data_IF_969736676168
#
_entry.id   IF_969736676168
#
_cell.length_a   1.000
_cell.length_b   1.000
_cell.length_c   1.000
_cell.angle_alpha   90.00
_cell.angle_beta   90.00
_cell.angle_gamma   90.00
#
_symmetry.space_group_name_H-M   'P 1'
#
loop_
_entity.id
_entity.type
_entity.pdbx_description
1 polymer ?
#
# COMPACT_ATOMS: atom_id res chain seq x y z
N UNK A 1 19.37 34.15 -16.28
CA UNK A 1 19.65 35.20 -15.95
C UNK A 1 20.51 36.15 -16.26
N UNK A 2 22.03 35.82 -16.98
CA UNK A 2 23.21 36.53 -17.54
C UNK A 2 22.47 36.70 -19.06
N UNK A 3 21.98 35.82 -19.64
CA UNK A 3 21.48 36.38 -21.11
C UNK A 3 20.37 37.46 -20.81
N UNK A 4 19.49 37.31 -19.85
CA UNK A 4 18.22 38.73 -20.17
C UNK A 4 19.13 40.09 -19.10
N UNK A 5 19.60 39.97 -18.63
CA UNK A 5 19.87 40.75 -17.65
C UNK A 5 21.24 41.41 -17.65
N UNK A 6 22.54 40.37 -18.46
CA UNK A 6 23.90 41.13 -18.88
C UNK A 6 24.52 40.50 -17.79
N UNK A 7 25.67 41.05 -17.13
CA UNK A 7 26.97 40.87 -16.33
C UNK A 7 26.50 40.90 -14.83
N UNK A 8 26.83 39.72 -14.68
CA UNK A 8 26.51 39.26 -13.04
C UNK A 8 27.23 38.25 -12.30
N UNK A 9 26.89 38.44 -11.08
CA UNK A 9 28.00 37.82 -10.28
C UNK A 9 26.51 36.67 -9.85
N UNK A 10 27.14 35.73 -9.20
CA UNK A 10 26.82 34.15 -8.55
C UNK A 10 27.54 33.80 -7.15
N UNK A 11 26.73 33.79 -6.08
CA UNK A 11 27.10 33.54 -5.07
C UNK A 11 26.78 32.37 -4.04
N UNK A 12 27.45 31.62 -3.90
CA UNK A 12 26.81 30.10 -3.15
C UNK A 12 26.92 30.39 -1.72
N UNK A 13 25.63 30.58 -1.13
CA UNK A 13 25.15 30.28 0.64
C UNK A 13 25.93 28.71 0.92
N UNK A 14 26.95 28.35 1.31
CA UNK A 14 27.53 27.79 2.22
C UNK A 14 27.55 27.17 3.77
N UNK A 15 27.08 28.33 4.20
CA UNK A 15 27.66 28.15 5.57
C UNK A 15 25.88 28.30 6.21
N UNK A 16 25.36 27.57 7.17
CA UNK A 16 24.41 27.19 7.84
C UNK A 16 23.85 27.60 8.92
N UNK A 17 23.72 28.67 9.72
CA UNK A 17 22.95 28.61 11.26
C UNK A 17 22.12 28.06 11.58
N UNK A 18 21.20 27.00 10.99
CA UNK A 18 19.79 26.93 10.90
C UNK A 18 19.92 25.44 12.08
N UNK A 19 20.32 24.80 11.30
CA UNK A 19 20.39 23.34 11.67
C UNK A 19 21.58 22.73 11.95
N UNK A 20 21.80 21.71 12.91
CA UNK A 20 22.99 20.96 12.58
C UNK A 20 23.65 20.30 11.71
N UNK A 21 24.56 19.70 11.62
CA UNK A 21 25.68 18.67 10.29
C UNK A 21 24.60 17.78 10.18
N UNK A 22 23.88 16.23 10.94
CA UNK A 22 23.73 15.41 10.53
C UNK A 22 22.36 16.01 9.65
N UNK A 23 21.74 16.73 9.79
CA UNK A 23 20.25 17.77 9.26
C UNK A 23 20.96 18.12 7.85
N UNK A 24 21.72 18.69 8.06
CA UNK A 24 22.25 19.01 6.74
C UNK A 24 22.85 18.18 5.64
N UNK A 25 23.60 17.14 6.01
CA UNK A 25 24.04 16.26 5.25
C UNK A 25 23.20 15.45 5.05
N UNK A 26 22.14 14.59 5.49
CA UNK A 26 21.01 14.25 5.10
C UNK A 26 20.34 14.81 4.40
N UNK A 27 20.03 16.05 4.65
CA UNK A 27 18.96 16.72 3.54
C UNK A 27 19.45 17.14 2.61
N UNK A 28 21.01 17.63 2.81
CA UNK A 28 21.57 17.74 1.57
C UNK A 28 21.95 16.71 0.32
N UNK A 29 22.23 15.48 0.77
CA UNK A 29 22.29 14.08 0.27
C UNK A 29 20.83 13.63 -0.73
N UNK A 30 19.60 14.17 0.25
CA UNK A 30 18.63 13.75 0.05
C UNK A 30 18.10 14.34 -1.76
N UNK A 31 18.19 16.05 -1.33
CA UNK A 31 17.79 17.20 -2.18
C UNK A 31 18.87 16.80 -2.94
N UNK A 32 19.83 16.51 -3.55
CA UNK A 32 21.32 16.80 -4.57
C UNK A 32 20.96 15.52 -5.41
N UNK A 33 20.22 14.39 -4.78
CA UNK A 33 20.26 13.28 -5.93
C UNK A 33 19.50 14.08 -7.02
N UNK A 34 18.84 14.64 -7.06
CA UNK A 34 18.31 15.35 -7.97
C UNK A 34 19.55 16.05 -8.86
N UNK A 35 20.14 15.72 -10.29
CA UNK A 35 21.29 16.82 -10.48
C UNK A 35 20.87 17.82 -11.32
N UNK A 36 19.70 18.62 -11.27
CA UNK A 36 19.54 19.63 -11.74
C UNK A 36 19.18 20.92 -10.35
N UNK A 37 19.68 20.06 -8.92
CA UNK A 37 19.70 21.00 -7.94
C UNK A 37 21.50 21.43 -8.53
N UNK A 38 21.18 22.77 -7.66
CA UNK A 38 22.84 23.59 -7.39
C UNK A 38 23.96 22.94 -6.40
N UNK A 39 24.67 22.03 -7.08
CA UNK A 39 25.99 21.85 -5.83
C UNK A 39 25.97 22.49 -5.68
N UNK A 40 26.10 22.36 -3.91
CA UNK A 40 26.82 23.54 -2.85
C UNK A 40 27.15 22.09 -1.96
N UNK A 41 27.78 22.38 -1.02
CA UNK A 41 28.69 22.02 0.16
C UNK A 41 28.18 22.59 1.57
N UNK A 42 27.22 22.44 2.17
CA UNK A 42 26.81 22.95 3.21
C UNK A 42 27.69 22.71 4.80
N UNK A 43 28.10 24.03 5.11
CA UNK A 43 28.85 23.50 6.35
C UNK A 43 27.82 24.24 7.72
N UNK A 44 27.85 23.69 8.62
CA UNK A 44 26.97 23.73 9.53
C UNK A 44 27.86 24.62 10.53
N UNK A 45 27.34 25.45 12.17
CA UNK A 45 27.73 25.56 13.35
C UNK A 45 27.94 25.07 14.38
N UNK A 46 26.63 23.84 14.24
CA UNK A 46 26.75 22.94 15.59
C UNK A 46 26.77 21.43 14.78
N UNK A 47 28.27 20.97 15.13
CA UNK A 47 28.60 19.57 14.76
C UNK A 47 27.83 18.11 15.73
N UNK A 48 27.11 17.37 14.89
CA UNK A 48 26.29 16.63 15.93
C UNK A 48 27.49 15.16 15.23
N UNK A 49 27.55 14.01 16.34
CA UNK A 49 28.53 12.85 15.80
C UNK A 49 26.48 11.50 15.67
N UNK A 50 25.34 11.77 16.57
CA UNK A 50 24.42 11.21 16.32
C UNK A 50 23.56 11.70 15.31
N UNK A 51 22.64 10.65 14.71
CA UNK A 51 21.57 10.80 13.92
C UNK A 51 20.84 12.02 14.70
N UNK A 52 20.41 13.21 13.30
CA UNK A 52 19.08 14.09 14.26
C UNK A 52 17.96 13.87 13.57
N UNK A 53 18.21 12.92 12.75
CA UNK A 53 16.57 12.91 11.65
C UNK A 53 16.19 11.03 12.59
N UNK A 54 15.02 10.94 12.74
CA UNK A 54 14.64 9.89 13.13
C UNK A 54 13.11 9.19 12.94
N UNK A 55 12.92 8.11 12.61
CA UNK A 55 12.01 7.69 11.87
C UNK A 55 10.81 6.64 12.90
N UNK A 56 10.10 7.32 13.29
CA UNK A 56 8.57 6.70 13.89
C UNK A 56 8.01 5.67 12.85
N UNK A 57 8.13 4.56 12.82
CA UNK A 57 7.41 3.78 12.46
C UNK A 57 6.32 3.17 12.65
N UNK A 58 4.94 3.35 12.66
CA UNK A 58 3.72 2.93 13.58
C UNK A 58 2.37 3.30 12.58
N UNK A 59 1.59 2.54 12.48
CA UNK A 59 0.50 2.72 12.15
C UNK A 59 0.15 3.73 12.58
N UNK A 60 -0.87 4.32 11.54
CA UNK A 60 -1.54 5.49 11.16
C UNK A 60 -2.95 5.54 11.63
N UNK A 61 -3.33 4.03 11.59
CA UNK A 61 -4.87 3.56 11.66
C UNK A 61 -5.16 2.37 13.41
N UNK A 62 -5.98 3.27 14.21
CA UNK A 62 -5.91 2.90 15.52
C UNK A 62 -7.28 2.74 15.71
N UNK A 63 -7.81 0.82 15.85
CA UNK A 63 -9.10 0.46 16.10
C UNK A 63 -9.35 0.47 18.12
N UNK A 64 -9.50 1.17 18.62
CA UNK A 64 -9.96 1.03 19.91
C UNK A 64 -10.49 0.45 20.86
N UNK A 65 -11.23 -0.65 19.54
CA UNK A 65 -11.99 -2.00 20.71
C UNK A 65 -12.72 -1.54 22.05
N UNK A 66 -12.45 -2.93 22.62
CA UNK A 66 -12.41 -2.10 24.04
C UNK A 66 -11.93 -1.43 24.97
N UNK A 67 -10.74 -1.12 24.86
CA UNK A 67 -9.70 -0.24 25.14
C UNK A 67 -10.02 1.10 26.05
N UNK A 68 -10.36 1.22 27.37
CA UNK A 68 -11.33 2.50 27.72
C UNK A 68 -10.95 3.71 27.69
N UNK A 69 -9.15 3.74 27.30
CA UNK A 69 -7.92 4.67 27.31
C UNK A 69 -8.50 5.65 26.27
N UNK A 70 -8.08 4.50 24.90
CA UNK A 70 -8.53 4.87 24.01
C UNK A 70 -9.85 5.50 23.39
N UNK A 71 -11.03 4.52 23.96
CA UNK A 71 -12.17 5.22 24.36
C UNK A 71 -12.37 6.54 24.83
N UNK A 72 -12.16 7.31 25.77
CA UNK A 72 -11.65 7.87 26.61
C UNK A 72 -10.86 9.10 26.11
N UNK A 73 -9.71 9.06 25.02
CA UNK A 73 -9.18 9.85 24.35
C UNK A 73 -10.24 9.81 22.68
N UNK A 74 -10.93 9.13 22.15
CA UNK A 74 -11.71 9.48 21.05
C UNK A 74 -12.87 10.39 21.51
N UNK A 75 -13.51 9.98 22.61
CA UNK A 75 -14.76 10.79 23.23
C UNK A 75 -14.57 12.17 23.22
N UNK A 76 -12.90 12.48 23.75
CA UNK A 76 -12.46 13.77 23.76
C UNK A 76 -12.08 14.69 22.73
N UNK A 77 -12.02 13.95 21.70
CA UNK A 77 -11.63 14.17 19.93
C UNK A 77 -12.48 14.52 19.03
N UNK A 78 -14.28 14.63 19.97
CA UNK A 78 -14.81 15.29 19.49
C UNK A 78 -15.92 14.60 17.80
N UNK A 79 -15.86 13.21 17.72
CA UNK A 79 -15.75 12.97 16.38
C UNK A 79 -16.99 11.49 16.95
N UNK A 80 -18.20 11.50 16.45
CA UNK A 80 -19.09 10.37 16.77
C UNK A 80 -17.88 8.99 16.44
N UNK A 81 -18.03 7.96 17.60
CA UNK A 81 -17.21 7.30 17.77
C UNK A 81 -17.30 6.03 16.54
N UNK A 82 -18.54 6.14 15.85
CA UNK A 82 -18.46 4.90 14.56
C UNK A 82 -18.18 5.58 13.54
N UNK A 83 -17.22 6.55 13.18
CA UNK A 83 -16.62 7.03 11.70
C UNK A 83 -15.62 6.68 11.57
N UNK A 84 -14.88 5.84 10.54
CA UNK A 84 -13.80 5.34 10.02
C UNK A 84 -12.93 6.42 10.15
N UNK A 85 -12.98 7.97 9.99
CA UNK A 85 -12.12 8.58 10.73
C UNK A 85 -11.82 8.86 11.81
N UNK A 86 -12.88 8.34 13.15
CA UNK A 86 -12.01 8.25 14.30
C UNK A 86 -10.84 7.14 14.67
N UNK A 87 -10.47 6.54 13.88
CA UNK A 87 -9.84 5.24 14.27
C UNK A 87 -8.41 5.91 13.74
N UNK A 88 -8.16 6.76 12.42
CA UNK A 88 -6.68 7.60 11.71
C UNK A 88 -6.77 8.40 12.74
N UNK A 89 -7.97 9.61 13.54
CA UNK A 89 -7.59 10.55 14.46
C UNK A 89 -6.96 10.04 15.72
N UNK A 90 -7.74 8.97 16.01
CA UNK A 90 -6.14 8.38 17.25
C UNK A 90 -5.09 7.20 17.02
N UNK A 91 -4.70 7.58 15.80
CA UNK A 91 -3.47 6.60 15.18
C UNK A 91 -2.43 8.08 15.23
N UNK A 92 -2.84 8.91 14.75
CA UNK A 92 -2.37 10.34 14.83
C UNK A 92 -2.27 10.69 15.48
N UNK A 93 -3.30 10.94 16.64
CA UNK A 93 -2.42 11.59 18.04
C UNK A 93 -1.73 10.77 18.90
N UNK A 94 -1.66 9.78 18.94
CA UNK A 94 -1.36 8.48 19.14
C UNK A 94 0.51 8.51 18.53
N UNK A 95 0.61 8.52 17.81
CA UNK A 95 2.15 9.09 16.87
C UNK A 95 2.62 10.03 17.69
N UNK A 96 1.90 11.50 17.84
CA UNK A 96 2.30 12.93 18.35
C UNK A 96 2.39 12.40 19.33
N UNK A 97 1.55 11.60 20.17
CA UNK A 97 1.91 11.50 22.13
C UNK A 97 3.42 10.83 22.17
N UNK A 98 3.56 10.03 21.20
CA UNK A 98 5.03 9.01 21.36
C UNK A 98 6.04 9.75 21.25
N UNK A 99 6.14 10.97 19.75
CA UNK A 99 7.23 11.29 19.91
C UNK A 99 7.21 12.64 20.60
N UNK A 100 6.13 13.36 21.15
CA UNK A 100 6.16 14.66 22.40
C UNK A 100 6.74 14.10 23.76
N UNK A 101 6.06 12.58 23.84
CA UNK A 101 7.25 12.27 25.02
C UNK A 101 8.71 11.84 24.44
N UNK A 102 9.20 11.63 24.03
CA UNK A 102 10.95 11.30 23.27
C UNK A 102 10.89 13.34 23.84
N UNK A 103 10.54 14.05 22.99
CA UNK A 103 11.28 15.44 23.09
C UNK A 103 11.19 15.76 24.54
N UNK A 104 10.42 15.57 25.38
CA UNK A 104 10.20 16.16 26.53
C UNK A 104 11.10 15.93 27.64
N UNK A 105 11.79 14.64 27.28
CA UNK A 105 13.07 13.78 28.15
C UNK A 105 14.38 14.49 27.41
N UNK A 106 14.33 15.16 26.45
CA UNK A 106 15.86 15.81 25.81
C UNK A 106 15.73 17.07 25.75
N UNK A 107 14.24 17.48 25.96
CA UNK A 107 14.36 19.39 26.25
C UNK A 107 12.88 19.60 26.72
N UNK A 108 12.46 19.57 27.74
CA UNK A 108 11.31 20.01 28.31
C UNK A 108 10.48 21.46 28.17
N UNK A 109 11.26 22.27 27.48
CA UNK A 109 11.02 23.31 27.40
C UNK A 109 11.15 24.43 26.29
N UNK A 110 11.02 23.10 25.03
CA UNK A 110 11.74 23.37 23.46
C UNK A 110 10.46 23.56 22.72
N UNK A 111 10.68 24.55 21.63
CA UNK A 111 9.73 24.68 20.87
C UNK A 111 9.14 23.32 19.71
N UNK A 112 8.28 22.87 19.46
CA UNK A 112 7.95 22.03 18.57
C UNK A 112 7.40 22.41 17.44
N UNK A 113 7.15 22.26 16.26
CA UNK A 113 6.39 22.38 14.93
C UNK A 113 6.33 21.33 14.03
N UNK A 114 5.00 20.94 14.53
CA UNK A 114 4.30 20.18 13.45
C UNK A 114 3.57 20.37 12.64
N UNK A 115 3.95 19.58 11.51
CA UNK A 115 3.69 19.94 9.80
C UNK A 115 3.88 19.06 9.15
N UNK A 116 2.67 18.82 8.25
CA UNK A 116 2.49 18.00 6.97
C UNK A 116 2.28 18.36 6.03
N UNK A 117 2.34 18.10 4.58
CA UNK A 117 1.68 18.80 3.30
C UNK A 117 0.10 19.61 3.15
N UNK A 118 -0.34 18.50 3.95
CA UNK A 118 -2.05 19.31 3.85
C UNK A 118 -2.74 19.56 5.09
N UNK A 119 -3.64 20.72 5.19
CA UNK A 119 -4.34 20.84 6.65
C UNK A 119 -4.76 19.32 7.50
N UNK A 120 -5.59 18.62 6.61
CA UNK A 120 -5.98 17.28 7.31
C UNK A 120 -5.41 16.33 7.60
N UNK A 121 -3.54 16.56 7.05
CA UNK A 121 -2.49 15.67 7.79
C UNK A 121 -2.23 15.91 8.68
N UNK A 122 -1.91 17.31 9.37
CA UNK A 122 -1.43 17.23 10.64
C UNK A 122 -2.46 17.69 11.90
N UNK A 123 -2.34 17.64 12.84
CA UNK A 123 -3.55 17.51 14.15
C UNK A 123 -4.43 18.49 14.40
N UNK A 124 -5.83 18.66 14.67
CA UNK A 124 -6.83 19.65 14.75
C UNK A 124 -6.81 20.43 15.75
N UNK A 125 -7.37 21.25 16.04
CA UNK A 125 -7.62 21.75 16.91
C UNK A 125 -7.61 21.49 18.28
N UNK A 126 -8.54 20.20 18.38
CA UNK A 126 -8.98 19.39 19.70
C UNK A 126 -7.77 18.70 19.73
N UNK A 127 -7.12 17.81 19.11
CA UNK A 127 -5.75 16.94 19.30
C UNK A 127 -5.03 17.88 20.17
N UNK A 128 -4.48 19.23 19.64
CA UNK A 128 -4.02 20.39 19.95
C UNK A 128 -3.95 20.92 21.30
N UNK A 129 -5.25 20.90 21.39
CA UNK A 129 -5.62 21.23 22.98
C UNK A 129 -4.72 19.90 23.96
N UNK A 130 -5.37 18.96 23.23
CA UNK A 130 -5.02 17.81 24.34
C UNK A 130 -3.79 17.25 24.71
N UNK A 131 -3.28 17.72 23.49
CA UNK A 131 -1.26 17.60 23.58
C UNK A 131 -0.77 18.84 24.39
N UNK A 132 -1.34 20.27 24.52
CA UNK A 132 -0.85 21.07 25.15
C UNK A 132 -1.27 21.13 26.36
N UNK A 133 -2.45 20.28 27.10
CA UNK A 133 -2.82 20.34 28.57
C UNK A 133 -1.62 18.65 29.11
N UNK A 134 -1.46 17.81 28.21
CA UNK A 134 -0.33 16.94 29.02
C UNK A 134 0.99 16.95 28.62
N UNK A 135 0.99 18.29 27.38
CA UNK A 135 2.93 18.51 27.64
C UNK A 135 2.50 20.19 27.59
N UNK A 136 2.27 20.72 28.49
CA UNK A 136 2.52 22.44 29.10
C UNK A 136 3.35 22.98 28.72
N UNK A 137 4.46 22.66 28.99
CA UNK A 137 6.28 22.85 29.42
C UNK A 137 6.35 23.22 27.51
N UNK A 138 5.71 22.75 26.71
CA UNK A 138 6.58 22.22 25.51
C UNK A 138 5.59 23.58 24.78
N UNK A 139 6.32 24.53 23.40
CA UNK A 139 5.80 25.30 22.81
C UNK A 139 5.03 24.81 21.71
N UNK A 140 4.12 24.46 21.45
CA UNK A 140 3.68 23.45 20.42
C UNK A 140 2.88 24.52 19.55
N UNK A 141 3.56 24.35 18.10
CA UNK A 141 2.65 24.86 16.78
C UNK A 141 2.71 24.05 15.68
N UNK A 142 1.16 24.06 14.97
CA UNK A 142 1.20 23.37 14.20
C UNK A 142 1.35 23.90 12.77
N UNK A 143 1.59 23.62 11.35
CA UNK A 143 1.60 24.30 9.92
C UNK A 143 1.54 23.74 8.91
N UNK A 144 1.28 23.59 7.97
CA UNK A 144 1.42 23.13 6.70
C UNK A 144 2.94 23.20 6.26
N UNK A 145 3.71 22.52 5.22
CA UNK A 145 4.49 22.70 4.79
C UNK A 145 5.09 24.15 4.43
N UNK A 146 3.95 24.17 3.23
CA UNK A 146 3.93 25.34 2.60
C UNK A 146 3.98 26.92 3.74
N UNK A 147 2.91 27.22 4.37
CA UNK A 147 2.67 28.11 5.68
C UNK A 147 3.24 27.95 6.43
N UNK A 148 4.59 27.04 6.62
CA UNK A 148 5.98 27.31 7.58
C UNK A 148 6.98 28.17 7.05
N UNK A 149 7.25 28.58 5.67
CA UNK A 149 8.10 29.69 5.07
C UNK A 149 8.30 30.45 5.99
N UNK A 150 9.64 30.34 6.68
CA UNK A 150 10.84 31.12 7.51
C UNK A 150 10.40 30.84 9.03
N UNK A 151 9.63 30.14 9.25
CA UNK A 151 9.56 29.45 10.67
C UNK A 151 10.29 28.02 10.98
N UNK A 152 10.64 28.09 11.83
CA UNK A 152 11.78 26.85 12.44
C UNK A 152 11.38 26.75 14.29
N UNK A 153 11.67 25.64 14.52
CA UNK A 153 11.85 25.03 16.16
C UNK A 153 13.00 23.93 16.37
N UNK A 154 13.02 23.91 17.27
CA UNK A 154 13.83 23.64 18.47
C UNK A 154 13.67 21.91 17.27
N UNK A 155 12.87 21.03 17.13
CA UNK A 155 12.32 19.74 16.68
C UNK A 155 10.87 20.03 15.85
N UNK A 156 11.03 19.19 14.99
CA UNK A 156 9.40 19.37 13.80
C UNK A 156 9.29 17.73 14.26
N UNK A 157 8.20 17.68 13.92
CA UNK A 157 7.26 16.57 13.36
C UNK A 157 6.28 16.51 12.12
N UNK A 158 7.07 15.80 11.17
CA UNK A 158 6.44 15.85 9.98
C UNK A 158 6.00 14.47 9.79
N UNK A 159 4.44 14.68 9.47
CA UNK A 159 3.12 13.84 9.65
C UNK A 159 3.08 13.62 7.98
N UNK A 160 2.32 12.74 7.62
CA UNK A 160 1.57 12.73 6.69
C UNK A 160 2.58 12.24 5.19
N UNK A 161 3.79 11.47 5.55
CA UNK A 161 4.23 10.68 4.82
C UNK A 161 4.25 9.44 4.21
N UNK A 162 2.98 9.33 3.33
CA UNK A 162 2.22 8.26 3.12
C UNK A 162 2.24 8.50 1.24
N UNK A 163 2.63 7.47 0.67
CA UNK A 163 2.04 7.31 -1.16
C UNK A 163 0.68 7.60 -1.53
N UNK A 164 0.45 7.77 -2.05
CA UNK A 164 -0.93 8.33 -3.51
C UNK A 164 -0.94 9.45 -3.69
N UNK A 165 -2.07 9.85 -4.05
CA UNK A 165 -2.48 10.93 -4.59
C UNK A 165 -3.06 12.14 -3.42
N UNK A 166 -3.12 12.24 -2.04
CA UNK A 166 -2.78 13.18 -1.46
C UNK A 166 -1.60 12.94 -0.12
N UNK A 167 -0.62 12.09 -0.96
CA UNK A 167 0.42 11.49 -0.02
C UNK A 167 1.59 12.45 -0.02
N UNK A 168 3.04 12.16 0.51
CA UNK A 168 4.34 13.09 0.33
C UNK A 168 5.57 12.46 -0.22
N UNK A 169 5.88 12.39 -1.54
CA UNK A 169 5.15 13.22 -2.60
C UNK A 169 3.98 12.96 -2.73
N UNK A 170 3.03 14.16 -3.75
CA UNK A 170 1.78 14.30 -3.87
C UNK A 170 1.85 13.80 -5.51
N UNK A 171 0.80 12.49 -5.84
CA UNK A 171 0.78 12.00 -7.01
C UNK A 171 -0.44 12.47 -7.79
N UNK A 172 -0.63 14.13 -7.47
CA UNK A 172 -1.76 14.14 -7.86
C UNK A 172 -1.01 14.77 -9.28
N UNK A 173 -2.21 14.61 -10.75
CA UNK A 173 -1.88 15.13 -11.79
C UNK A 173 -2.31 16.15 -11.97
N UNK A 174 -1.93 17.40 -12.06
CA UNK A 174 -2.04 18.82 -12.03
C UNK A 174 -2.45 19.23 -13.56
N UNK A 175 -3.30 20.17 -13.80
CA UNK A 175 -4.57 20.65 -14.74
C UNK A 175 -3.07 20.60 -16.24
N UNK A 176 -3.25 20.48 -17.28
CA UNK A 176 -2.24 20.52 -18.67
C UNK A 176 -1.99 22.02 -18.36
N UNK A 177 -3.50 22.67 -18.03
CA UNK A 177 -3.34 23.93 -18.90
C UNK A 177 -2.38 24.68 -17.73
N UNK A 178 -2.83 24.38 -16.54
CA UNK A 178 -2.14 25.08 -15.43
C UNK A 178 -0.81 24.72 -15.54
N UNK A 179 -0.07 23.73 -16.36
CA UNK A 179 1.51 23.49 -16.28
C UNK A 179 1.84 23.59 -17.21
N UNK A 180 1.07 24.40 -18.16
CA UNK A 180 1.59 25.49 -19.17
C UNK A 180 1.80 26.94 -18.96
N UNK A 181 1.60 26.86 -17.48
CA UNK A 181 1.77 28.12 -16.88
C UNK A 181 2.94 28.38 -16.09
N UNK A 182 3.34 26.82 -15.92
CA UNK A 182 4.27 27.14 -14.88
C UNK A 182 5.57 26.63 -15.81
N UNK A 183 6.94 27.00 -15.16
CA UNK A 183 8.33 26.82 -15.09
C UNK A 183 8.30 25.16 -15.89
N UNK A 184 8.90 24.64 -16.65
CA UNK A 184 9.28 23.78 -17.78
C UNK A 184 9.81 22.73 -16.22
N UNK A 185 9.32 21.68 -15.65
CA UNK A 185 9.34 20.64 -15.01
C UNK A 185 11.03 20.23 -14.84
N UNK A 186 11.78 20.06 -14.26
CA UNK A 186 12.99 19.14 -14.13
C UNK A 186 12.58 17.46 -14.31
N UNK A 187 13.81 17.01 -15.38
CA UNK A 187 13.63 15.60 -15.74
C UNK A 187 14.01 14.79 -14.50
N UNK A 188 13.16 15.08 -13.35
CA UNK A 188 13.87 14.19 -12.23
C UNK A 188 12.38 14.09 -11.20
N UNK A 189 12.01 12.82 -11.12
CA UNK A 189 11.24 12.47 -10.12
C UNK A 189 10.62 13.03 -8.91
N UNK A 190 9.49 13.55 -9.00
CA UNK A 190 9.33 14.17 -7.46
C UNK A 190 10.05 15.60 -7.41
N UNK A 191 10.54 16.31 -8.48
CA UNK A 191 11.40 17.19 -8.12
C UNK A 191 11.17 18.41 -7.34
N UNK A 192 10.14 18.88 -7.35
CA UNK A 192 9.77 19.96 -6.68
C UNK A 192 9.17 19.42 -4.85
N UNK A 193 8.33 18.12 -5.07
CA UNK A 193 8.12 17.56 -3.42
C UNK A 193 9.32 17.32 -3.04
N UNK A 194 10.38 16.77 -3.80
CA UNK A 194 11.61 16.38 -2.65
C UNK A 194 12.14 17.90 -2.39
N UNK A 195 12.33 19.43 -3.21
CA UNK A 195 12.27 20.49 -2.21
C UNK A 195 11.83 20.82 -1.24
N UNK A 196 10.68 20.42 -1.06
CA UNK A 196 9.78 20.81 0.03
C UNK A 196 9.83 19.39 0.76
N UNK A 197 10.25 18.23 0.83
CA UNK A 197 10.44 17.86 2.37
C UNK A 197 12.28 18.00 2.36
N UNK A 198 13.08 18.73 2.19
CA UNK A 198 14.15 19.57 2.07
C UNK A 198 13.64 20.23 3.40
N UNK A 199 13.00 21.27 3.10
CA UNK A 199 12.26 22.17 3.60
C UNK A 199 11.36 21.91 4.76
N UNK A 200 10.50 20.78 5.24
CA UNK A 200 9.93 20.23 5.61
C UNK A 200 11.23 19.63 7.25
N UNK A 201 12.25 18.83 6.80
CA UNK A 201 13.34 18.59 7.33
C UNK A 201 14.21 19.70 8.43
N UNK A 202 14.52 20.49 7.32
CA UNK A 202 15.50 21.39 7.78
C UNK A 202 14.70 22.54 8.38
N UNK A 203 13.61 22.47 9.11
CA UNK A 203 12.89 23.45 9.96
C UNK A 203 13.11 23.09 11.23
N UNK A 204 13.90 21.98 11.68
CA UNK A 204 14.31 21.61 12.62
C UNK A 204 15.65 22.27 12.73
N UNK A 205 16.15 22.81 14.25
CA UNK A 205 17.45 23.30 14.67
C UNK A 205 18.08 21.91 15.51
N UNK A 206 17.34 21.07 16.02
CA UNK A 206 18.23 20.32 16.85
C UNK A 206 18.13 18.94 16.43
N UNK A 207 16.70 18.51 16.19
CA UNK A 207 16.05 16.91 15.71
C UNK A 207 14.58 16.97 14.87
N UNK A 208 14.90 16.50 13.74
CA UNK A 208 13.32 16.08 12.90
C UNK A 208 12.60 15.05 13.30
N UNK A 209 11.86 14.72 13.38
CA UNK A 209 11.21 13.44 13.70
C UNK A 209 10.10 13.08 12.33
N UNK A 210 10.37 11.76 11.73
CA UNK A 210 9.46 11.39 10.38
C UNK A 210 8.09 10.46 10.99
N UNK A 211 7.06 10.79 10.83
CA UNK A 211 6.14 9.81 10.99
C UNK A 211 5.42 9.22 9.86
N UNK A 212 5.77 7.56 9.71
CA UNK A 212 5.35 6.84 8.73
C UNK A 212 4.59 5.32 9.02
N UNK A 213 3.33 5.50 8.39
CA UNK A 213 2.78 3.69 8.50
C UNK A 213 3.61 3.05 7.36
N UNK A 214 4.49 1.96 7.66
CA UNK A 214 4.98 1.06 6.54
C UNK A 214 4.02 0.54 5.51
N UNK A 215 2.79 0.24 5.96
CA UNK A 215 1.51 -0.60 5.14
C UNK A 215 1.23 0.70 3.51
N UNK A 216 1.96 2.13 3.68
CA UNK A 216 1.77 3.00 2.81
C UNK A 216 2.78 4.46 3.36
N UNK A 217 4.23 3.86 3.10
CA UNK A 217 4.76 4.47 2.99
C UNK A 217 5.29 5.43 2.17
N UNK A 218 5.60 6.61 2.56
CA UNK A 218 6.13 7.78 0.91
C UNK A 218 7.42 6.98 0.63
N UNK A 219 7.70 7.06 -1.02
CA UNK A 219 8.28 6.76 -2.18
C UNK A 219 10.18 7.59 -1.39
N UNK A 220 9.68 8.61 -0.25
CA UNK A 220 11.20 9.29 0.46
C UNK A 220 11.29 8.86 1.30
N UNK A 221 10.51 7.96 2.47
CA UNK A 221 10.74 7.08 3.31
C UNK A 221 11.51 6.21 3.32
N UNK A 222 11.26 5.22 1.73
CA UNK A 222 11.34 4.09 1.57
C UNK A 222 12.88 4.21 0.98
N UNK A 223 12.71 5.48 0.35
CA UNK A 223 14.51 5.94 -0.47
C UNK A 223 15.36 6.11 0.94
N UNK A 224 15.06 6.80 2.22
CA UNK A 224 15.95 7.34 2.78
C UNK A 224 16.24 5.58 3.58
N UNK A 225 15.64 4.86 3.73
CA UNK A 225 15.64 3.44 4.06
C UNK A 225 16.73 2.82 3.06
N UNK A 226 16.20 2.48 1.97
CA UNK A 226 16.95 1.73 1.06
C UNK A 226 18.15 2.14 0.51
N UNK A 227 18.62 3.38 0.57
CA UNK A 227 19.94 3.73 0.03
C UNK A 227 20.35 3.95 1.56
N UNK A 228 20.08 3.75 2.89
CA UNK A 228 20.98 3.68 4.26
C UNK A 228 21.43 4.78 4.42
N UNK A 229 20.52 6.00 4.12
CA UNK A 229 20.69 7.80 4.86
C UNK A 229 21.34 7.12 6.52
N UNK A 230 22.04 8.73 6.89
CA UNK A 230 22.33 7.98 8.59
C UNK A 230 21.29 8.93 9.62
N UNK A 231 19.86 8.14 9.61
CA UNK A 231 18.74 7.96 10.10
C UNK A 231 18.42 7.61 11.27
N UNK A 232 17.87 8.06 12.80
CA UNK A 232 17.73 7.03 13.96
C UNK A 232 16.85 6.31 13.41
N UNK A 233 16.53 4.35 13.40
CA UNK A 233 15.25 3.79 12.98
C UNK A 233 15.48 2.80 14.34
N UNK A 234 15.76 3.00 15.58
CA UNK A 234 15.95 2.86 16.49
C UNK A 234 15.86 3.20 17.96
N UNK A 235 15.33 4.28 17.94
CA UNK A 235 14.87 5.59 19.07
C UNK A 235 13.08 4.55 19.51
N UNK A 236 12.91 4.15 18.42
CA UNK A 236 10.99 3.81 18.72
C UNK A 236 11.25 2.15 18.35
N UNK A 237 10.41 1.51 19.31
CA UNK A 237 10.03 0.45 18.88
C UNK A 237 8.91 0.20 17.96
N UNK A 238 9.23 -0.67 17.01
CA UNK A 238 8.61 -1.29 16.04
C UNK A 238 7.88 -2.51 16.10
N UNK A 239 6.61 -2.37 15.63
CA UNK A 239 5.86 -3.87 15.73
C UNK A 239 6.24 -4.79 14.39
N UNK A 240 6.05 -5.85 14.66
CA UNK A 240 6.45 -6.99 14.12
C UNK A 240 6.03 -7.05 12.31
N UNK A 241 4.08 -6.37 12.41
CA UNK A 241 3.29 -5.98 11.07
C UNK A 241 4.04 -4.82 10.40
N UNK A 242 4.50 -3.72 11.56
CA UNK A 242 5.55 -2.63 10.27
C UNK A 242 6.98 -3.21 9.74
N UNK A 243 7.51 -4.07 10.46
CA UNK A 243 8.96 -4.63 10.19
C UNK A 243 8.43 -5.58 8.48
N UNK A 244 7.47 -6.33 8.56
CA UNK A 244 7.12 -7.11 7.52
C UNK A 244 6.48 -6.12 6.57
N UNK A 245 5.58 -5.13 6.83
CA UNK A 245 4.92 -4.42 5.82
C UNK A 245 6.76 -3.57 4.87
N UNK A 246 6.97 -3.06 5.58
CA UNK A 246 8.60 -2.18 5.18
C UNK A 246 9.68 -3.12 3.86
N UNK A 247 9.07 -4.08 3.64
CA UNK A 247 9.54 -5.53 2.70
C UNK A 247 8.95 -6.21 1.87
N UNK A 248 7.68 -5.62 1.62
CA UNK A 248 7.06 -6.60 0.67
C UNK A 248 6.64 -5.50 -0.32
N UNK A 249 7.46 -5.30 -1.22
CA UNK A 249 7.14 -4.59 -2.85
C UNK A 249 6.02 -5.62 -3.28
N UNK A 250 5.07 -4.67 -4.29
CA UNK A 250 4.37 -6.26 -5.62
C UNK A 250 5.60 -6.58 -6.65
N UNK A 251 4.84 -7.71 -6.71
CA UNK A 251 5.58 -8.78 -7.14
C UNK A 251 5.68 -8.73 -8.76
N UNK A 252 4.43 -7.79 -9.35
CA UNK A 252 3.71 -7.52 -10.75
C UNK A 252 4.90 -6.43 -11.07
N UNK A 253 4.67 -5.07 -9.99
CA UNK A 253 5.35 -3.71 -10.54
C UNK A 253 6.62 -3.45 -9.93
N UNK A 254 7.19 -4.54 -8.79
CA UNK A 254 8.17 -4.39 -8.08
C UNK A 254 8.51 -2.77 -7.52
N UNK A 255 7.52 -1.85 -7.66
CA UNK A 255 7.45 -0.29 -7.22
C UNK A 255 6.37 -0.17 -5.90
N UNK A 256 5.27 -1.08 -5.97
CA UNK A 256 4.14 -0.50 -5.54
C UNK A 256 4.38 -1.52 -4.37
N UNK A 257 4.05 -0.89 -3.19
CA UNK A 257 4.15 -2.30 -1.86
C UNK A 257 2.57 -2.70 -1.56
N UNK A 258 2.34 -3.68 -1.04
CA UNK A 258 1.42 -4.70 -1.08
C UNK A 258 0.73 -4.58 0.22
N UNK A 259 -0.23 -3.77 0.25
CA UNK A 259 -1.50 -2.76 0.88
C UNK A 259 -2.73 -3.60 1.56
N UNK A 260 -2.70 -4.03 2.93
CA UNK A 260 -4.33 -4.85 3.65
C UNK A 260 -5.44 -4.00 3.01
N UNK A 261 -6.29 -4.98 2.45
CA UNK A 261 -7.65 -4.61 1.96
C UNK A 261 -8.26 -5.82 2.34
N UNK A 262 -10.00 -5.53 2.68
CA UNK A 262 -10.61 -6.33 3.13
C UNK A 262 -11.84 -6.30 2.33
N UNK A 263 -12.32 -7.91 1.36
CA UNK A 263 -12.99 -7.35 0.73
C UNK A 263 -14.62 -7.83 1.18
N UNK A 264 -15.36 -7.01 0.63
CA UNK A 264 -16.89 -6.24 1.36
C UNK A 264 -17.59 -7.60 1.79
N UNK A 265 -17.52 -8.70 0.85
CA UNK A 265 -18.61 -9.72 0.45
C UNK A 265 -18.60 -10.47 1.75
N UNK A 266 -16.99 -11.27 1.64
CA UNK A 266 -16.42 -12.84 2.50
C UNK A 266 -16.17 -11.70 3.81
N UNK A 267 -15.30 -10.44 4.22
CA UNK A 267 -14.72 -10.01 5.30
C UNK A 267 -13.49 -10.56 4.98
N UNK A 268 -12.67 -11.36 4.28
CA UNK A 268 -11.46 -11.89 4.24
C UNK A 268 -10.53 -10.86 3.38
N UNK A 269 -9.16 -10.90 4.29
CA UNK A 269 -8.31 -9.61 4.26
C UNK A 269 -7.58 -10.31 3.17
N UNK A 270 -7.28 -9.27 2.07
CA UNK A 270 -6.25 -9.61 0.67
C UNK A 270 -5.20 -8.23 0.61
N UNK A 271 -4.50 -8.30 0.25
CA UNK A 271 -3.38 -6.91 -0.22
C UNK A 271 -3.42 -6.90 -1.61
N UNK A 272 -3.63 -5.81 -1.89
CA UNK A 272 -3.76 -5.13 -3.58
C UNK A 272 -2.08 -3.63 -3.44
N UNK A 273 -1.85 -4.17 -4.59
CA UNK A 273 -0.84 -2.96 -5.01
C UNK A 273 -1.00 -1.56 -4.48
N UNK A 274 -0.03 -1.10 -3.67
CA UNK A 274 -0.54 0.55 -3.54
C UNK A 274 -0.65 1.53 -5.16
N UNK A 275 -0.28 1.02 -6.08
CA UNK A 275 -0.26 1.81 -7.30
C UNK A 275 -1.70 1.21 -7.88
N UNK A 276 -2.64 0.87 -7.48
CA UNK A 276 -4.15 0.43 -7.98
C UNK A 276 -4.52 1.57 -9.02
N UNK A 277 -5.26 1.44 -9.49
CA UNK A 277 -5.62 1.88 -11.06
C UNK A 277 -4.51 1.26 -12.91
N UNK A 278 -2.83 1.88 -12.15
CA UNK A 278 -2.05 1.69 -12.74
C UNK A 278 -1.61 -0.32 -12.56
N UNK A 279 -1.25 -0.56 -11.35
CA UNK A 279 -1.24 -2.18 -10.94
C UNK A 279 -2.46 -2.95 -10.43
N UNK A 280 -3.28 -3.69 -11.00
CA UNK A 280 -4.36 -4.57 -10.25
C UNK A 280 -3.73 -5.70 -9.16
N UNK A 281 -2.90 -5.83 -9.46
CA UNK A 281 -2.21 -7.03 -8.83
C UNK A 281 -2.84 -7.19 -7.14
N UNK A 282 -2.67 -8.26 -6.82
CA UNK A 282 -3.83 -8.82 -5.80
C UNK A 282 -3.10 -9.86 -5.13
N UNK A 283 -2.89 -9.98 -4.05
CA UNK A 283 -3.31 -11.10 -3.51
C UNK A 283 -3.77 -11.88 -1.93
N UNK A 284 -4.16 -12.56 -1.85
CA UNK A 284 -5.14 -13.29 -0.56
C UNK A 284 -4.28 -13.32 1.02
N UNK A 285 -4.98 -12.97 1.55
CA UNK A 285 -4.31 -12.79 2.77
C UNK A 285 -4.31 -14.33 3.61
N UNK A 286 -3.29 -14.92 4.13
CA UNK A 286 -3.28 -15.52 5.04
C UNK A 286 -5.22 -16.26 6.03
N UNK A 287 -5.27 -17.69 5.19
CA UNK A 287 -6.57 -17.83 5.80
C UNK A 287 -6.98 -17.97 7.14
N UNK A 288 -5.86 -18.47 8.39
CA UNK A 288 -5.89 -18.04 9.43
C UNK A 288 -5.91 -16.86 10.45
N UNK A 289 -5.03 -15.55 9.84
CA UNK A 289 -4.83 -14.38 10.79
C UNK A 289 -5.37 -13.55 9.64
N UNK A 290 -4.88 -13.94 8.24
CA UNK A 290 -5.43 -12.99 7.43
C UNK A 290 -3.96 -11.68 7.17
N UNK A 291 -3.19 -12.54 7.50
CA UNK A 291 -1.65 -11.45 7.28
C UNK A 291 -1.00 -11.77 6.17
N UNK A 292 -0.08 -10.87 5.62
CA UNK A 292 0.25 -11.56 3.86
C UNK A 292 0.73 -12.38 3.75
N UNK A 293 0.78 -13.42 3.02
CA UNK A 293 1.02 -14.64 2.37
C UNK A 293 2.83 -14.16 1.29
N UNK A 294 4.01 -14.62 1.79
CA UNK A 294 5.25 -14.53 1.56
C UNK A 294 6.19 -15.52 0.52
N UNK A 295 6.17 -15.41 -0.95
CA UNK A 295 6.72 -16.76 -1.44
C UNK A 295 8.32 -16.95 -1.17
N UNK A 296 8.43 -18.27 -0.82
CA UNK A 296 9.56 -18.68 -0.14
C UNK A 296 9.81 -20.12 -1.48
N UNK A 297 10.96 -20.17 -0.97
CA UNK A 297 11.91 -21.03 -2.86
C UNK A 297 12.50 -22.13 -1.10
N UNK A 298 12.38 -23.16 -0.81
CA UNK A 298 13.35 -24.10 -0.13
C UNK A 298 13.42 -25.63 -0.51
N UNK A 299 14.33 -25.73 -0.28
CA UNK A 299 14.49 -27.82 -0.82
C UNK A 299 13.99 -27.92 -2.37
N UNK A 300 14.25 -27.17 -3.18
CA UNK A 300 13.90 -26.85 -4.58
C UNK A 300 11.87 -27.01 -4.35
N UNK A 301 11.26 -26.76 -3.30
CA UNK A 301 9.45 -26.53 -3.48
C UNK A 301 9.48 -24.81 -3.06
N UNK A 302 8.40 -24.24 -3.91
CA UNK A 302 8.57 -22.72 -4.35
C UNK A 302 6.89 -23.43 -3.25
N UNK A 303 6.83 -21.91 -2.42
CA UNK A 303 5.13 -22.12 -1.45
C UNK A 303 5.46 -20.75 -1.24
N UNK A 304 3.84 -20.35 -0.89
CA UNK A 304 3.61 -19.03 -0.32
C UNK A 304 3.52 -19.68 1.44
N UNK A 305 3.95 -18.70 2.24
CA UNK A 305 4.09 -18.82 3.78
C UNK A 305 3.44 -17.76 4.28
N UNK A 306 2.37 -18.22 5.27
CA UNK A 306 2.11 -16.96 6.39
C UNK A 306 3.30 -15.52 6.56
N UNK A 307 3.45 -14.87 6.91
CA UNK A 307 4.49 -14.04 6.78
C UNK A 307 4.19 -14.38 9.02
N UNK A 308 3.70 -14.38 9.28
CA UNK A 308 3.25 -14.15 10.70
C UNK A 308 2.68 -15.70 11.67
N UNK A 309 2.09 -16.00 10.96
CA UNK A 309 1.39 -17.38 11.81
C UNK A 309 2.25 -18.79 12.29
N UNK A 310 3.00 -18.75 10.83
CA UNK A 310 3.61 -19.96 10.47
C UNK A 310 2.41 -21.04 10.49
N UNK A 311 0.91 -20.73 10.42
CA UNK A 311 0.28 -21.81 10.09
C UNK A 311 -0.47 -22.43 8.78
N UNK A 312 -0.10 -21.22 7.94
CA UNK A 312 -0.44 -21.28 6.50
C UNK A 312 0.42 -21.18 5.76
N UNK A 313 0.50 -22.10 4.59
CA UNK A 313 0.95 -22.07 3.71
C UNK A 313 0.55 -22.68 2.14
N UNK A 314 1.26 -22.43 1.65
CA UNK A 314 -0.03 -23.09 -0.13
C UNK A 314 1.51 -23.03 -1.45
N UNK A 315 1.67 -24.08 -1.54
CA UNK A 315 2.44 -24.51 -2.71
C UNK A 315 2.49 -24.07 -3.86
N UNK A 316 3.56 -23.66 -4.54
CA UNK A 316 3.63 -23.20 -6.19
C UNK A 316 3.97 -24.28 -7.20
N UNK A 317 2.84 -24.34 -8.26
CA UNK A 317 3.48 -25.02 -9.39
C UNK A 317 5.13 -24.45 -9.95
N UNK A 318 5.79 -25.52 -9.57
CA UNK A 318 7.17 -25.61 -10.41
C UNK A 318 7.23 -25.03 -11.96
N UNK A 319 5.96 -25.21 -12.94
CA UNK A 319 6.31 -24.92 -14.16
C UNK A 319 5.58 -23.48 -14.37
N UNK A 320 4.54 -23.20 -13.75
CA UNK A 320 4.13 -22.01 -14.54
C UNK A 320 3.88 -20.64 -12.89
N UNK A 321 4.66 -21.07 -11.77
CA UNK A 321 4.17 -20.64 -10.10
C UNK A 321 2.98 -20.28 -10.19
N UNK A 322 2.38 -20.84 -10.38
CA UNK A 322 0.67 -20.70 -10.13
C UNK A 322 0.37 -21.85 -8.41
N UNK A 323 -0.67 -20.91 -8.35
CA UNK A 323 -1.10 -21.38 -6.64
C UNK A 323 -1.39 -22.82 -7.04
N UNK A 324 -1.17 -23.82 -5.97
CA UNK A 324 -1.69 -25.22 -5.92
C UNK A 324 -2.61 -24.94 -4.95
N UNK A 325 -3.69 -26.09 -5.44
CA UNK A 325 -4.96 -26.74 -4.62
C UNK A 325 -4.64 -28.32 -4.49
N UNK A 326 -5.26 -28.82 -3.20
CA UNK A 326 -5.71 -30.41 -2.91
C UNK A 326 -6.65 -31.22 -3.28
N UNK A 327 -6.74 -31.50 -4.61
CA UNK A 327 -7.84 -32.02 -5.25
C UNK A 327 -8.15 -33.64 -4.99
N UNK A 328 -9.19 -33.96 -5.04
CA UNK A 328 -9.47 -35.32 -5.61
C UNK A 328 -9.78 -35.86 -7.10
N UNK A 329 -9.06 -37.57 -7.24
CA UNK A 329 -9.09 -37.82 -8.23
C UNK A 329 -9.07 -39.44 -8.09
N UNK A 330 -9.35 -39.93 -9.54
CA UNK A 330 -9.43 -41.31 -9.59
C UNK A 330 -8.67 -42.17 -8.73
N UNK A 331 -7.31 -41.88 -8.79
CA UNK A 331 -6.38 -42.45 -7.68
C UNK A 331 -5.96 -41.90 -6.04
N UNK A 332 -6.52 -40.71 -6.07
CA UNK A 332 -6.70 -40.65 -4.26
C UNK A 332 -6.23 -39.44 -4.69
N UNK A 333 -6.08 -38.22 -3.40
CA UNK A 333 -5.78 -37.16 -3.48
C UNK A 333 -4.29 -36.78 -3.95
N UNK A 334 -4.11 -35.34 -4.68
CA UNK A 334 -3.19 -34.82 -5.24
C UNK A 334 -3.12 -33.30 -4.99
N UNK A 335 -2.21 -32.37 -5.29
CA UNK A 335 -1.91 -31.24 -5.48
C UNK A 335 -2.05 -31.12 -7.02
N UNK A 336 -3.28 -30.41 -8.09
CA UNK A 336 -3.13 -29.56 -9.08
C UNK A 336 -2.75 -28.35 -9.33
N UNK A 337 -2.25 -27.75 -9.93
CA UNK A 337 -2.29 -26.45 -10.24
C UNK A 337 -3.79 -25.70 -10.87
N UNK A 338 -3.63 -24.51 -9.96
CA UNK A 338 -5.33 -23.49 -10.19
C UNK A 338 -5.29 -22.81 -11.38
N UNK A 339 -4.20 -22.87 -12.18
CA UNK A 339 -4.33 -22.36 -13.29
C UNK A 339 -4.70 -23.62 -14.60
N UNK A 340 -5.13 -24.88 -13.94
CA UNK A 340 -5.33 -25.83 -14.89
C UNK A 340 -7.16 -25.56 -15.59
N UNK A 341 -7.10 -25.61 -16.73
CA UNK A 341 -8.41 -25.20 -17.63
C UNK A 341 -8.24 -26.37 -18.39
N UNK A 342 -9.99 -27.25 -18.37
CA UNK A 342 -10.05 -28.06 -19.39
C UNK A 342 -10.87 -27.93 -20.92
N UNK A 343 -11.02 -26.28 -21.01
CA UNK A 343 -11.67 -25.67 -22.33
C UNK A 343 -10.52 -25.19 -22.99
N UNK A 344 -9.13 -24.26 -22.16
CA UNK A 344 -8.19 -23.59 -22.93
C UNK A 344 -6.85 -24.55 -22.72
N UNK A 345 -6.99 -25.53 -23.66
CA UNK A 345 -5.36 -26.32 -23.27
C UNK A 345 -3.80 -26.01 -23.95
N UNK A 346 -3.96 -24.84 -24.45
CA UNK A 346 -2.80 -24.10 -25.15
C UNK A 346 -1.95 -22.97 -24.05
N UNK A 347 -3.07 -22.93 -22.93
CA UNK A 347 -2.89 -21.82 -21.78
C UNK A 347 -2.83 -22.15 -20.13
N UNK A 348 -3.34 -23.51 -20.05
CA UNK A 348 -3.86 -24.18 -19.15
C UNK A 348 -2.59 -25.30 -18.71
N UNK A 349 -2.09 -24.95 -17.10
CA UNK A 349 -1.33 -25.38 -16.67
C UNK A 349 -1.68 -26.84 -16.16
N UNK A 350 -1.05 -28.17 -16.69
CA UNK A 350 -1.74 -29.26 -16.17
C UNK A 350 -1.02 -30.37 -14.75
N UNK A 351 0.72 -29.54 -14.69
CA UNK A 351 1.21 -29.73 -13.34
C UNK A 351 0.23 -30.21 -12.04
N UNK A 352 0.63 -31.66 -11.93
CA UNK A 352 0.17 -32.15 -10.34
C UNK A 352 0.96 -32.99 -9.83
N UNK A 353 1.12 -33.16 -8.58
CA UNK A 353 1.99 -33.44 -7.98
C UNK A 353 1.27 -34.40 -6.69
N UNK A 354 1.48 -35.68 -6.51
CA UNK A 354 0.89 -36.59 -5.28
C UNK A 354 1.89 -36.14 -3.99
N UNK A 355 2.82 -35.88 -4.15
CA UNK A 355 3.97 -35.57 -3.06
C UNK A 355 4.30 -34.11 -3.22
N UNK A 356 4.39 -33.31 -2.29
CA UNK A 356 4.72 -31.97 -1.85
C UNK A 356 5.39 -32.03 -0.63
N UNK A 357 6.70 -31.60 -0.89
CA UNK A 357 7.76 -31.05 1.10
C UNK A 357 6.85 -29.97 1.87
N UNK A 358 6.78 -30.30 2.70
CA UNK A 358 6.01 -29.14 4.16
C UNK A 358 7.46 -28.16 4.25
N UNK A 359 7.12 -26.83 4.28
CA UNK A 359 8.04 -26.46 4.69
C UNK A 359 8.61 -26.41 6.41
N UNK A 360 9.79 -25.83 6.58
CA UNK A 360 10.14 -26.14 7.64
C UNK A 360 9.66 -25.31 8.46
N UNK A 361 9.25 -25.69 10.14
CA UNK A 361 8.41 -24.74 10.75
C UNK A 361 7.02 -24.66 10.28
N UNK A 362 6.62 -25.50 9.23
CA UNK A 362 5.05 -25.54 8.89
C UNK A 362 4.16 -26.78 9.35
N UNK A 363 3.70 -27.29 9.64
CA UNK A 363 2.71 -28.52 9.96
C UNK A 363 2.57 -28.78 8.08
N UNK A 364 2.42 -29.93 8.10
CA UNK A 364 1.56 -30.70 6.75
C UNK A 364 0.70 -30.29 6.65
N UNK A 365 0.50 -30.45 5.22
CA UNK A 365 -0.74 -30.02 4.73
C UNK A 365 -1.86 -30.84 5.14
N UNK A 366 -1.99 -31.34 6.47
CA UNK A 366 -3.14 -31.97 7.23
C UNK A 366 -4.26 -31.39 6.92
N UNK A 367 -4.88 -31.57 5.74
CA UNK A 367 -6.39 -31.60 5.53
C UNK A 367 -7.05 -30.06 6.34
N UNK A 368 -7.39 -29.06 5.20
CA UNK A 368 -8.39 -28.62 5.05
C UNK A 368 -9.77 -29.71 4.82
N UNK A 369 -9.82 -30.68 4.85
CA UNK A 369 -11.10 -31.77 5.12
C UNK A 369 -12.14 -30.95 5.54
N UNK A 370 -11.79 -30.38 6.61
CA UNK A 370 -12.98 -29.60 7.48
C UNK A 370 -13.89 -28.77 7.18
N UNK A 371 -13.31 -28.03 5.80
CA UNK A 371 -14.24 -26.64 5.64
C UNK A 371 -14.06 -26.43 3.97
N UNK A 372 -13.51 -27.74 2.93
CA UNK A 372 -13.44 -27.89 1.85
C UNK A 372 -15.07 -28.95 1.75
N UNK A 373 -16.40 -27.53 1.49
CA UNK A 373 -17.34 -28.07 0.71
C UNK A 373 -16.86 -28.78 -1.29
N UNK A 374 -17.50 -30.44 -1.58
CA UNK A 374 -17.27 -30.36 -2.40
C UNK A 374 -17.32 -29.37 -3.35
N UNK A 375 -16.22 -28.66 -3.97
CA UNK A 375 -16.55 -27.56 -5.25
C UNK A 375 -16.85 -29.39 -6.71
N UNK A 376 -18.19 -29.44 -6.36
CA UNK A 376 -19.17 -30.20 -6.99
C UNK A 376 -19.31 -29.38 -8.29
N UNK A 377 -18.57 -28.84 -8.90
CA UNK A 377 -18.49 -28.18 -10.52
C UNK A 377 -18.62 -29.50 -11.65
N UNK A 378 -19.41 -30.94 -10.70
CA UNK A 378 -20.16 -31.92 -12.01
C UNK A 378 -21.28 -31.47 -11.21
N UNK A 379 -21.95 -30.69 -12.18
CA UNK A 379 -23.66 -30.63 -12.70
C UNK A 379 -23.36 -32.31 -13.05
N UNK A 380 -24.50 -33.07 -11.73
CA UNK A 380 -25.00 -34.11 -11.69
C UNK A 380 -26.22 -33.81 -12.68
N UNK A 381 -26.33 -33.92 -14.33
CA UNK A 381 -27.15 -34.18 -14.72
C UNK A 381 -27.16 -35.96 -15.33
N UNK A 382 -27.64 -36.49 -13.92
CA UNK A 382 -28.93 -37.55 -14.11
C UNK A 382 -30.10 -37.23 -15.06
N UNK A 383 -29.74 -36.67 -16.27
CA UNK A 383 -31.45 -37.46 -17.32
C UNK A 383 -30.71 -37.71 -18.66
N UNK A 384 -31.49 -38.97 -18.66
CA UNK A 384 -32.06 -39.82 -19.65
C UNK A 384 -31.41 -38.81 -21.04
N UNK A 385 -30.24 -40.21 -21.50
CA UNK A 385 -30.16 -40.12 -23.02
C UNK A 385 -31.26 -39.92 -23.75
N UNK A 386 -31.97 -39.05 -24.24
CA UNK A 386 -32.82 -39.07 -25.52
C UNK A 386 -32.11 -37.93 -26.47
N UNK A 387 -31.99 -38.80 -27.63
CA UNK A 387 -31.71 -37.36 -28.75
C UNK A 387 -32.71 -36.69 -28.94
N UNK A 388 -32.29 -35.81 -28.76
CA UNK A 388 -33.69 -34.52 -29.58
C UNK A 388 -32.61 -33.80 -30.93
N UNK A 389 -33.17 -34.74 -32.06
CA UNK A 389 -32.34 -33.53 -32.84
C UNK A 389 -33.65 -32.28 -33.28
N UNK A 390 -33.31 -31.63 -33.95
CA UNK A 390 -33.87 -30.19 -34.64
C UNK A 390 -34.16 -28.78 -33.54
N UNK A 391 -33.39 -27.74 -33.93
CA UNK A 391 -33.76 -26.57 -33.39
C UNK A 391 -34.47 -25.89 -33.56
N UNK A 392 -36.00 -26.69 -33.38
CA UNK A 392 -37.72 -26.51 -33.69
C UNK A 392 -37.67 -26.82 -31.71
N UNK A 393 -39.13 -25.76 -31.80
CA UNK A 393 -38.78 -25.24 -30.02
C UNK A 393 -40.43 -25.18 -30.17
N UNK A 394 -41.42 -25.19 -29.37
CA UNK A 394 -42.84 -24.99 -29.39
C UNK A 394 -43.38 -24.17 -28.57
N UNK A 395 -42.35 -23.94 -28.00
CA UNK A 395 -42.37 -22.10 -26.56
C UNK A 395 -41.54 -21.20 -27.79
N UNK A 396 -42.26 -19.94 -28.27
CA UNK A 396 -41.32 -18.52 -28.41
C UNK A 396 -40.02 -18.56 -27.63
N UNK A 397 -40.60 -18.27 -26.33
CA UNK A 397 -39.12 -17.82 -25.26
C UNK A 397 -37.98 -18.75 -25.28
N UNK A 398 -38.10 -20.10 -25.27
CA UNK A 398 -37.34 -20.92 -25.28
C UNK A 398 -36.43 -20.74 -26.56
N UNK A 399 -37.09 -20.65 -27.73
CA UNK A 399 -35.96 -20.81 -29.04
C UNK A 399 -35.43 -19.29 -28.77
N UNK A 400 -35.98 -18.47 -28.35
CA UNK A 400 -35.43 -16.68 -28.03
C UNK A 400 -34.22 -16.63 -26.95
N UNK A 401 -34.26 -17.92 -26.03
CA UNK A 401 -33.15 -17.90 -24.69
C UNK A 401 -32.20 -18.78 -25.38
N UNK A 402 -32.46 -19.60 -25.83
CA UNK A 402 -31.39 -20.63 -26.91
C UNK A 402 -30.91 -19.93 -28.17
N UNK A 403 -31.42 -19.43 -29.22
CA UNK A 403 -30.98 -17.82 -29.57
C UNK A 403 -29.79 -17.34 -29.18
N UNK A 404 -30.20 -16.41 -28.19
CA UNK A 404 -29.00 -15.63 -27.43
C UNK A 404 -28.13 -16.20 -26.81
N UNK A 405 -27.93 -17.46 -26.38
CA UNK A 405 -27.08 -18.16 -25.89
C UNK A 405 -25.91 -18.70 -27.06
N UNK A 406 -26.43 -19.14 -27.71
CA UNK A 406 -26.27 -19.32 -28.87
C UNK A 406 -25.07 -18.44 -29.86
N UNK A 407 -26.08 -16.93 -29.79
CA UNK A 407 -25.30 -15.60 -30.45
C UNK A 407 -23.77 -15.36 -29.71
N UNK A 408 -24.43 -15.09 -28.39
CA UNK A 408 -23.65 -15.08 -27.66
C UNK A 408 -22.14 -16.27 -27.38
N UNK A 409 -22.16 -17.56 -27.71
CA UNK A 409 -21.13 -18.15 -27.22
C UNK A 409 -20.72 -18.29 -28.98
N UNK A 410 -21.22 -18.02 -30.35
CA UNK A 410 -20.50 -18.53 -31.18
C UNK A 410 -19.96 -17.35 -31.89
N UNK A 411 -20.69 -16.17 -31.25
CA UNK A 411 -20.50 -14.63 -32.37
C UNK A 411 -21.02 -14.73 -33.34
N UNK A 412 -21.86 -15.24 -33.71
CA UNK A 412 -23.23 -15.33 -35.05
C UNK A 412 -24.02 -15.02 -34.82
N UNK A 413 -24.62 -14.14 -35.69
CA UNK A 413 -25.76 -13.62 -36.20
C UNK A 413 -27.15 -15.22 -36.32
N UNK A 414 -28.04 -14.60 -35.70
CA UNK A 414 -28.78 -15.78 -35.39
C UNK A 414 -30.21 -15.44 -35.66
N UNK A 415 -31.83 -15.91 -36.20
CA UNK A 415 -32.67 -15.65 -36.31
C UNK A 415 -33.58 -16.74 -35.70
N UNK A 416 -34.91 -15.80 -35.12
CA UNK A 416 -36.54 -16.96 -35.24
C UNK A 416 -37.37 -17.15 -35.71
N UNK A 417 -37.77 -18.10 -36.15
CA UNK A 417 -38.82 -17.87 -37.66
C UNK A 417 -39.64 -18.56 -36.96
N UNK A 418 -40.94 -18.87 -37.07
CA UNK A 418 -41.78 -19.18 -36.86
C UNK A 418 -42.83 -20.01 -38.39
N UNK A 419 -42.69 -21.45 -38.12
CA UNK A 419 -43.06 -21.94 -38.92
C UNK A 419 -43.73 -23.03 -38.63
N UNK A 420 -45.10 -23.50 -39.40
CA UNK A 420 -46.24 -24.13 -38.90
C UNK A 420 -46.70 -25.04 -37.25
N UNK A 421 -46.39 -23.85 -36.58
CA UNK A 421 -46.72 -24.05 -34.70
C UNK A 421 -45.55 -24.44 -34.21
N UNK A 422 -43.92 -24.25 -34.45
CA UNK A 422 -43.19 -24.22 -34.23
C UNK A 422 -41.97 -23.39 -34.22
N UNK A 423 -41.21 -23.18 -33.36
CA UNK A 423 -40.04 -22.05 -33.95
C UNK A 423 -38.65 -22.50 -34.22
N UNK A 424 -38.12 -22.19 -34.90
CA UNK A 424 -36.76 -22.28 -35.55
C UNK A 424 -35.76 -21.47 -35.05
N UNK A 425 -34.80 -22.36 -34.94
CA UNK A 425 -33.15 -20.70 -34.76
C UNK A 425 -32.18 -21.43 -35.66
N UNK A 426 -32.41 -20.57 -36.74
CA UNK A 426 -31.29 -20.43 -37.78
C UNK A 426 -30.39 -19.93 -37.65
N UNK A 427 -29.06 -20.00 -37.97
CA UNK A 427 -27.53 -18.91 -38.08
C UNK A 427 -27.38 -18.18 -39.46
N UNK A 428 -27.77 -17.11 -39.35
CA UNK A 428 -27.51 -16.99 -40.77
C UNK A 428 -25.79 -16.68 -41.27
N UNK A 429 -25.54 -17.91 -41.85
CA UNK A 429 -23.91 -17.76 -42.39
C UNK A 429 -23.62 -16.30 -43.55
N UNK A 430 -22.46 -15.45 -43.35
CA UNK A 430 -22.54 -14.58 -43.49
C UNK A 430 -22.38 -14.39 -45.60
#
# INVERSE_FOLDING_TARGET
FTNYFGVTQFTKLKKTFRFNSSIADISSEFVLKNPFQTKKTITTLENVKAPSISLLRQTNKVIPGNNEKFNKIISKLSKPPDSSDSSYLLGRYLQVDKVLKAIIKLNNKASVLIQGRYNFTIPSPSEMELHREKFPTLDLIKNTIHSSKGKEADFVIVLGLQSGKNGFPSEKIDNPLLDALLPTPEDFEFAEERRLFYVAITRAKKRSYLIADMSSSSAFVNELITDNYDIDLNEFDITEDQKITQNFYCLKCQTGIMQPKINQKNKSKFYGCSHYSLCDHTENGCVECGSLMTRISENNTKYKACSNCNKHWIPLCVECNGEMSYRSGPYGFFWGCKNYSSNEKELSCTFSSNKIQTPKGFNDAEIVSKNLKRDTNIQNTDNKNEAQSDNKYTVRTEAYAYAKKLAMSKKITVNVVEKDGYWLVESKKP
#
